data_IF_301761728240
#
_entry.id   IF_301761728240
#
_cell.length_a   1.000
_cell.length_b   1.000
_cell.length_c   1.000
_cell.angle_alpha   90.00
_cell.angle_beta   90.00
_cell.angle_gamma   90.00
#
_symmetry.space_group_name_H-M   'P 1'
#
loop_
_entity.id
_entity.type
_entity.pdbx_description
1 polymer ?
#
# COMPACT_ATOMS: atom_id res chain seq x y z
N UNK A 1 59.94 9.54 2.06
CA UNK A 1 59.01 9.09 1.28
C UNK A 1 59.06 7.84 1.99
N UNK A 2 57.63 7.99 3.12
CA UNK A 2 57.06 6.89 3.80
C UNK A 2 55.85 6.88 3.15
N UNK A 3 55.38 5.43 2.82
CA UNK A 3 53.96 4.94 1.88
C UNK A 3 53.47 4.37 3.50
N UNK A 4 52.71 5.26 3.65
CA UNK A 4 51.73 4.86 5.22
C UNK A 4 50.01 4.39 4.57
N UNK A 5 49.68 3.08 4.66
CA UNK A 5 48.25 2.51 4.47
C UNK A 5 47.57 3.49 5.40
N UNK A 6 46.68 4.31 5.63
CA UNK A 6 45.19 4.32 6.76
C UNK A 6 44.62 3.21 6.57
N UNK A 7 44.37 2.75 7.82
CA UNK A 7 43.38 1.68 8.07
C UNK A 7 41.71 2.31 8.39
N UNK A 8 40.85 1.92 7.73
CA UNK A 8 39.55 2.36 8.08
C UNK A 8 39.40 2.05 9.43
N UNK A 9 38.38 2.98 10.78
CA UNK A 9 38.27 2.74 11.46
C UNK A 9 37.18 1.22 11.91
N UNK A 10 37.82 0.41 12.91
CA UNK A 10 37.21 -0.66 12.80
C UNK A 10 35.38 -0.24 13.43
N UNK A 11 34.33 -0.26 13.12
CA UNK A 11 32.97 -0.49 13.94
C UNK A 11 33.65 -1.93 14.42
N UNK A 12 33.32 -2.09 15.50
CA UNK A 12 32.82 -3.08 16.18
C UNK A 12 31.79 -3.61 15.90
N UNK A 13 31.52 -5.01 15.73
CA UNK A 13 29.98 -5.39 15.14
C UNK A 13 29.51 -5.84 17.07
N UNK A 14 28.49 -5.41 16.50
CA UNK A 14 26.98 -6.11 17.86
C UNK A 14 27.48 -7.57 18.08
N UNK A 15 27.30 -8.00 18.97
CA UNK A 15 27.88 -9.31 19.85
C UNK A 15 26.63 -10.21 19.09
N UNK A 16 25.76 -9.90 18.11
CA UNK A 16 24.60 -10.41 18.22
C UNK A 16 23.96 -10.55 15.98
N UNK A 17 25.14 -10.21 15.59
CA UNK A 17 25.02 -9.86 14.36
C UNK A 17 23.41 -9.27 13.63
N UNK A 18 22.55 -9.04 14.30
CA UNK A 18 21.23 -8.17 13.58
C UNK A 18 21.89 -6.96 13.21
N UNK A 19 20.90 -6.65 11.75
CA UNK A 19 20.97 -5.46 11.45
C UNK A 19 20.58 -4.71 12.71
N UNK A 20 21.07 -3.59 13.80
CA UNK A 20 20.71 -3.16 14.69
C UNK A 20 19.03 -2.53 14.45
N UNK A 21 18.38 -2.93 15.34
CA UNK A 21 17.02 -2.17 15.46
C UNK A 21 17.45 -0.17 15.13
N UNK A 22 16.83 0.05 13.75
CA UNK A 22 16.88 1.92 13.78
C UNK A 22 16.50 2.06 15.42
N UNK A 23 17.88 2.88 16.21
CA UNK A 23 17.44 3.67 17.63
C UNK A 23 16.37 4.63 17.27
N UNK A 24 15.40 4.11 18.02
CA UNK A 24 14.32 5.55 18.19
C UNK A 24 14.31 6.50 18.27
N UNK A 25 15.19 7.12 18.20
CA UNK A 25 16.18 8.36 18.23
C UNK A 25 16.28 9.58 17.04
N UNK A 26 15.05 8.89 16.23
CA UNK A 26 14.98 10.23 14.66
C UNK A 26 13.33 10.00 14.43
N UNK A 27 12.85 9.87 15.05
CA UNK A 27 11.73 10.69 14.72
C UNK A 27 11.36 12.29 14.55
N UNK A 28 12.62 12.72 14.15
CA UNK A 28 12.14 14.32 13.45
C UNK A 28 11.14 14.73 12.98
N UNK A 29 10.12 15.53 13.91
CA UNK A 29 8.82 15.55 13.72
C UNK A 29 8.70 16.79 12.84
N UNK A 30 9.74 17.17 11.90
CA UNK A 30 9.65 18.07 11.09
C UNK A 30 10.13 17.47 9.73
N UNK A 31 10.29 16.18 9.25
CA UNK A 31 11.04 15.78 8.04
C UNK A 31 9.30 15.51 7.25
N UNK A 32 9.39 15.54 6.23
CA UNK A 32 7.61 15.62 4.99
C UNK A 32 8.01 14.07 4.61
N UNK A 33 6.39 13.72 5.10
CA UNK A 33 6.02 12.38 4.61
C UNK A 33 5.78 12.01 3.47
N UNK A 34 6.11 12.02 2.23
CA UNK A 34 5.30 11.37 1.07
C UNK A 34 4.76 10.53 1.37
N UNK A 35 3.32 10.83 0.76
CA UNK A 35 2.70 9.22 0.58
C UNK A 35 1.75 9.80 -0.62
N UNK A 36 2.09 8.83 -1.54
CA UNK A 36 1.32 8.73 -2.88
C UNK A 36 0.27 8.18 -2.86
N UNK A 37 -0.55 9.04 -4.10
CA UNK A 37 -2.03 8.48 -3.57
C UNK A 37 -2.52 8.31 -4.68
N UNK A 38 -3.02 7.21 -5.64
CA UNK A 38 -3.66 6.91 -6.75
C UNK A 38 -4.45 7.15 -7.38
N UNK A 39 -4.97 8.64 -8.36
CA UNK A 39 -6.89 8.28 -8.16
C UNK A 39 -6.79 8.02 -9.38
N UNK A 40 -7.99 7.41 -9.64
CA UNK A 40 -8.88 7.38 -11.12
C UNK A 40 -9.74 7.95 -11.13
N UNK A 41 -10.15 8.26 -10.59
CA UNK A 41 -12.04 9.08 -10.29
C UNK A 41 -13.10 8.22 -10.19
N UNK A 42 -12.89 6.88 -9.76
CA UNK A 42 -13.67 5.67 -9.75
C UNK A 42 -14.53 5.77 -8.51
N UNK A 43 -15.29 4.98 -8.32
CA UNK A 43 -15.63 4.31 -6.84
C UNK A 43 -15.08 4.08 -5.89
N UNK A 44 -13.75 3.91 -5.95
CA UNK A 44 -13.04 3.12 -4.84
C UNK A 44 -11.96 4.02 -4.38
N UNK A 45 -11.81 5.50 -5.67
CA UNK A 45 -11.28 6.41 -5.15
C UNK A 45 -11.26 7.36 -3.59
N UNK A 46 -12.70 6.85 -2.90
CA UNK A 46 -13.37 7.70 -2.15
C UNK A 46 -12.76 6.81 -1.35
N UNK A 47 -12.08 5.71 -1.15
CA UNK A 47 -11.70 4.77 0.00
C UNK A 47 -9.94 5.00 0.14
N UNK A 48 -9.50 4.92 -1.51
CA UNK A 48 -8.23 5.48 -1.20
C UNK A 48 -8.13 6.50 -0.24
N UNK A 49 -8.55 7.72 -0.67
CA UNK A 49 -8.59 8.96 -0.17
C UNK A 49 -8.80 8.95 1.23
N UNK A 50 -9.83 8.59 1.75
CA UNK A 50 -10.08 7.94 3.29
C UNK A 50 -8.84 7.61 3.95
N UNK A 51 -8.24 6.10 3.47
CA UNK A 51 -6.97 5.76 4.12
C UNK A 51 -5.98 7.00 3.73
N UNK A 52 -5.58 7.20 3.38
CA UNK A 52 -4.41 8.35 2.95
C UNK A 52 -4.56 9.33 3.96
N UNK A 53 -5.95 10.33 4.19
CA UNK A 53 -6.30 10.96 5.08
C UNK A 53 -5.89 10.55 6.76
N UNK A 54 -6.87 8.90 6.61
CA UNK A 54 -6.42 8.61 8.17
C UNK A 54 -4.51 8.37 8.37
N UNK A 55 -3.94 8.10 7.85
CA UNK A 55 -2.14 7.93 7.54
C UNK A 55 -2.10 9.56 7.96
N UNK A 56 -2.38 10.48 7.55
CA UNK A 56 -2.27 12.17 7.51
C UNK A 56 -2.24 12.23 9.02
N UNK A 57 -3.73 11.97 9.64
CA UNK A 57 -3.63 12.20 10.95
C UNK A 57 -2.86 11.45 11.71
N UNK A 58 -1.81 10.49 11.56
CA UNK A 58 -1.26 9.79 12.47
C UNK A 58 0.13 10.69 12.92
N UNK A 59 0.47 11.15 12.27
CA UNK A 59 1.75 12.43 11.66
C UNK A 59 2.10 13.31 11.51
N UNK A 60 2.30 14.51 11.92
CA UNK A 60 3.14 15.83 11.45
C UNK A 60 3.99 15.82 10.36
N UNK A 61 3.82 16.41 9.50
CA UNK A 61 4.69 16.19 7.83
C UNK A 61 4.33 15.42 7.08
N UNK A 62 2.86 14.46 7.30
CA UNK A 62 2.82 13.85 6.07
C UNK A 62 2.17 15.08 4.78
N UNK A 63 2.45 14.41 3.71
CA UNK A 63 2.07 14.68 2.59
C UNK A 63 1.75 13.92 1.71
N UNK A 64 0.17 14.33 0.95
CA UNK A 64 -0.17 13.80 0.11
C UNK A 64 -0.39 13.79 -1.04
N UNK A 65 0.35 13.29 -2.33
CA UNK A 65 1.02 13.02 -3.37
C UNK A 65 -0.16 12.75 -4.38
N UNK A 66 -1.13 13.78 -4.49
CA UNK A 66 -2.60 13.06 -5.58
C UNK A 66 -1.94 12.70 -6.71
N UNK A 67 -2.02 11.48 -7.40
CA UNK A 67 -1.67 11.07 -8.72
C UNK A 67 -2.62 10.46 -9.22
N UNK A 68 -2.36 11.00 -10.81
CA UNK A 68 -3.59 10.36 -12.24
C UNK A 68 -2.39 10.41 -13.17
N UNK A 69 -2.99 9.03 -14.09
CA UNK A 69 -2.02 8.72 -14.92
C UNK A 69 -3.14 8.78 -15.89
N UNK A 70 -2.41 9.60 -17.47
CA UNK A 70 -3.46 9.04 -18.30
C UNK A 70 -2.29 8.42 -19.33
N UNK A 71 -3.69 7.33 -19.89
CA UNK A 71 -2.85 6.52 -20.70
C UNK A 71 -1.91 7.42 -21.92
N UNK A 72 -1.10 6.32 -22.23
CA UNK A 72 0.10 6.90 -23.59
C UNK A 72 -0.99 6.59 -24.73
N UNK A 73 -1.40 7.64 -25.59
CA UNK A 73 -1.25 7.21 -26.91
C UNK A 73 -0.24 6.27 -27.55
N UNK A 74 -0.56 5.00 -27.71
CA UNK A 74 0.19 4.89 -28.43
C UNK A 74 -0.44 4.37 -30.06
N UNK A 75 0.41 5.18 -31.14
CA UNK A 75 0.83 4.97 -32.27
C UNK A 75 -0.47 5.14 -33.40
N UNK A 76 -1.21 6.52 -33.27
CA UNK A 76 -1.71 7.24 -34.69
C UNK A 76 -1.43 8.36 -34.54
N UNK A 77 -1.60 9.09 -35.84
CA UNK A 77 -1.17 10.59 -36.39
C UNK A 77 -2.13 11.50 -34.97
N UNK A 78 -0.59 12.19 -34.55
CA UNK A 78 -0.86 12.96 -33.91
C UNK A 78 -1.59 14.35 -34.54
N UNK A 79 -2.50 14.87 -34.56
CA UNK A 79 -3.34 16.30 -35.21
C UNK A 79 -2.55 17.67 -34.64
N UNK A 80 -2.80 18.72 -35.02
CA UNK A 80 -2.86 19.62 -34.17
C UNK A 80 -3.80 19.74 -33.04
N UNK A 81 -5.13 19.36 -33.30
CA UNK A 81 -6.17 19.18 -32.47
C UNK A 81 -6.25 18.22 -31.29
N UNK A 82 -5.62 16.99 -31.54
CA UNK A 82 -5.10 16.35 -30.71
C UNK A 82 -4.18 16.50 -29.74
N UNK A 83 -3.13 16.97 -30.29
CA UNK A 83 -2.15 17.74 -29.20
C UNK A 83 -2.77 19.14 -28.03
N UNK A 84 -3.58 19.83 -28.90
CA UNK A 84 -4.46 20.66 -27.69
C UNK A 84 -5.30 20.35 -26.92
N UNK A 85 -6.29 18.90 -27.49
CA UNK A 85 -6.90 18.54 -26.63
C UNK A 85 -6.15 18.08 -25.50
N UNK A 86 -5.25 17.29 -25.74
CA UNK A 86 -4.39 16.59 -24.69
C UNK A 86 -3.99 17.39 -23.52
N UNK A 87 -3.24 18.95 -24.19
CA UNK A 87 -2.49 19.63 -23.21
C UNK A 87 -3.52 20.47 -22.09
N UNK A 88 -4.74 20.55 -22.87
CA UNK A 88 -6.35 21.37 -21.97
C UNK A 88 -6.55 19.63 -21.00
N UNK A 89 -6.26 18.69 -21.41
CA UNK A 89 -6.45 17.73 -20.25
C UNK A 89 -5.19 17.86 -19.04
N UNK A 90 -3.94 17.51 -19.81
CA UNK A 90 -3.43 17.87 -19.05
C UNK A 90 -3.04 18.78 -17.75
N UNK A 91 -3.74 20.26 -17.95
CA UNK A 91 -3.56 21.37 -17.39
C UNK A 91 -4.73 21.20 -16.75
N UNK A 92 -5.76 20.83 -16.99
CA UNK A 92 -7.31 20.51 -15.77
C UNK A 92 -7.48 19.72 -15.22
N UNK A 93 -6.52 18.79 -15.03
CA UNK A 93 -6.31 16.81 -14.23
C UNK A 93 -6.12 18.05 -12.68
N UNK A 94 -5.02 18.74 -12.72
CA UNK A 94 -4.17 18.76 -11.28
C UNK A 94 -5.52 19.82 -10.59
N UNK A 95 -6.03 20.63 -11.20
CA UNK A 95 -6.77 21.27 -10.70
C UNK A 95 -8.44 20.73 -10.37
N UNK A 96 -8.81 19.75 -10.98
CA UNK A 96 -9.69 18.56 -10.70
C UNK A 96 -9.06 17.67 -9.52
N UNK A 97 -7.76 17.32 -9.44
CA UNK A 97 -8.01 16.58 -8.16
C UNK A 97 -7.73 17.03 -7.02
N UNK A 98 -7.40 18.57 -7.16
CA UNK A 98 -7.33 19.59 -5.71
C UNK A 98 -9.08 19.71 -5.69
N UNK A 99 -9.85 20.11 -6.57
CA UNK A 99 -11.17 20.31 -6.11
C UNK A 99 -12.03 18.78 -5.69
N UNK A 100 -11.56 17.86 -6.30
CA UNK A 100 -11.98 16.57 -6.15
C UNK A 100 -12.12 16.41 -4.13
N UNK A 101 -10.69 16.71 -4.18
CA UNK A 101 -10.36 16.20 -2.63
C UNK A 101 -11.23 17.33 -1.38
N UNK A 102 -11.40 18.46 -2.23
CA UNK A 102 -11.82 19.87 -0.70
C UNK A 102 -13.00 19.31 -0.75
N UNK A 103 -13.85 19.40 -1.72
CA UNK A 103 -15.20 18.70 -1.94
C UNK A 103 -15.28 17.93 -1.00
N UNK A 104 -14.88 16.25 -0.46
CA UNK A 104 -14.85 15.93 -0.25
C UNK A 104 -14.23 16.02 1.30
N UNK A 105 -13.68 16.73 2.18
CA UNK A 105 -12.97 17.19 3.19
C UNK A 105 -13.95 18.14 3.73
N UNK A 106 -14.52 19.05 2.77
CA UNK A 106 -15.66 19.48 3.33
C UNK A 106 -17.23 19.03 3.36
N UNK A 107 -17.25 17.66 2.73
CA UNK A 107 -18.28 16.68 3.07
C UNK A 107 -18.02 16.11 4.26
N UNK A 108 -17.04 15.43 4.50
CA UNK A 108 -16.43 14.43 5.56
C UNK A 108 -15.42 14.91 6.39
N UNK A 109 -16.29 15.86 7.55
CA UNK A 109 -14.72 16.33 8.74
C UNK A 109 -13.83 15.43 8.83
N UNK A 110 -14.17 14.16 8.67
CA UNK A 110 -13.39 12.95 9.55
C UNK A 110 -12.35 13.59 8.92
N UNK A 111 -12.26 13.35 7.17
CA UNK A 111 -10.83 13.39 6.88
C UNK A 111 -10.07 15.00 6.93
N UNK A 112 -9.96 15.67 7.85
CA UNK A 112 -9.66 16.76 7.92
C UNK A 112 -9.11 17.75 7.08
N UNK A 113 -7.99 18.59 7.23
CA UNK A 113 -7.42 18.97 5.96
C UNK A 113 -6.13 18.55 6.00
N UNK A 114 -6.05 17.70 4.62
CA UNK A 114 -4.29 16.91 4.69
C UNK A 114 -3.71 18.12 3.86
N UNK A 115 -2.25 18.17 3.71
CA UNK A 115 -1.53 19.08 3.03
C UNK A 115 -1.38 18.48 1.53
N UNK A 116 -1.79 18.64 0.14
CA UNK A 116 -2.06 18.01 -0.63
C UNK A 116 -0.93 18.57 -1.88
N UNK A 117 -0.29 17.86 -2.79
CA UNK A 117 0.62 18.02 -4.13
C UNK A 117 -0.33 17.00 -4.67
N UNK A 118 -0.40 17.69 -6.25
CA UNK A 118 -1.14 17.27 -7.52
C UNK A 118 0.12 16.68 -8.26
N UNK A 119 -0.17 15.17 -8.70
CA UNK A 119 1.06 14.86 -10.11
C UNK A 119 0.08 14.20 -11.18
N UNK A 120 0.62 14.87 -12.79
CA UNK A 120 0.04 13.89 -13.36
C UNK A 120 1.10 13.39 -14.26
N UNK A 121 0.74 12.11 -14.42
CA UNK A 121 1.49 10.96 -15.11
C UNK A 121 1.12 10.79 -16.58
N UNK A 122 1.81 10.14 -17.34
CA UNK A 122 1.28 9.70 -18.58
C UNK A 122 1.61 8.38 -18.83
N UNK A 123 1.54 7.37 -19.65
CA UNK A 123 1.98 6.08 -19.31
C UNK A 123 0.90 4.91 -18.88
N UNK A 124 1.82 3.12 -18.86
CA UNK A 124 1.42 2.64 -18.00
C UNK A 124 1.38 2.83 -16.37
N UNK A 125 -0.05 2.84 -16.22
CA UNK A 125 -0.26 3.27 -14.27
C UNK A 125 0.45 3.07 -13.50
N UNK A 126 0.72 1.55 -13.74
CA UNK A 126 1.54 0.48 -12.67
C UNK A 126 2.80 1.48 -12.58
N UNK A 127 3.61 1.58 -13.59
CA UNK A 127 5.13 1.82 -13.54
C UNK A 127 4.95 3.53 -13.59
N UNK A 128 4.48 4.34 -14.14
CA UNK A 128 4.16 5.68 -13.57
C UNK A 128 4.14 6.16 -12.38
N UNK A 129 3.38 5.19 -11.71
CA UNK A 129 3.20 5.29 -10.20
C UNK A 129 4.36 4.60 -9.57
N UNK A 130 4.78 3.56 -10.17
CA UNK A 130 5.84 2.88 -9.07
C UNK A 130 7.15 4.21 -9.21
N UNK A 131 7.38 4.45 -10.13
CA UNK A 131 8.29 5.75 -10.56
C UNK A 131 8.40 7.01 -10.16
N UNK A 132 6.86 7.25 -9.75
CA UNK A 132 6.84 8.31 -9.18
C UNK A 132 7.14 8.21 -7.78
N UNK A 133 6.87 7.03 -7.11
CA UNK A 133 7.08 6.73 -5.77
C UNK A 133 8.87 6.99 -5.48
N UNK A 134 9.28 6.48 -6.56
CA UNK A 134 11.11 6.52 -6.99
C UNK A 134 11.26 7.95 -6.54
N UNK A 135 11.24 8.84 -7.10
CA UNK A 135 10.98 9.77 -7.70
C UNK A 135 11.17 11.17 -6.70
N UNK A 136 9.63 11.11 -5.76
CA UNK A 136 9.47 11.53 -4.49
C UNK A 136 10.24 10.76 -3.32
N UNK A 137 10.86 9.85 -3.28
CA UNK A 137 10.99 9.06 -2.05
C UNK A 137 10.19 8.74 -1.32
N UNK A 138 8.81 8.24 -1.52
CA UNK A 138 7.60 7.87 -1.07
C UNK A 138 8.02 7.20 -0.25
N UNK A 139 7.23 7.20 1.56
CA UNK A 139 6.96 6.39 2.46
C UNK A 139 5.54 5.41 2.53
N UNK A 140 4.68 5.94 1.45
CA UNK A 140 3.88 4.60 1.18
C UNK A 140 3.26 5.02 0.05
N UNK A 141 2.21 3.70 -0.72
CA UNK A 141 1.47 4.00 -2.00
C UNK A 141 0.38 3.64 -1.73
N UNK A 142 -0.63 4.33 -1.83
CA UNK A 142 -1.98 4.05 -1.18
C UNK A 142 -2.66 3.78 -3.02
N UNK A 143 -3.27 2.55 -2.90
CA UNK A 143 -3.74 2.44 -4.79
C UNK A 143 -5.58 1.77 -4.06
N UNK A 144 -6.24 2.14 -4.95
CA UNK A 144 -7.55 0.89 -5.13
C UNK A 144 -7.80 0.12 -5.24
N UNK A 145 -8.67 -1.08 -5.43
CA UNK A 145 -8.68 -2.34 -5.93
C UNK A 145 -10.02 -2.55 -7.12
N UNK A 146 -9.69 -1.89 -8.73
CA UNK A 146 -10.60 -1.94 -9.56
C UNK A 146 -10.11 -2.21 -11.08
N UNK A 147 -10.72 -3.00 -11.80
CA UNK A 147 -10.40 -3.22 -13.32
C UNK A 147 -12.23 -2.75 -13.72
N UNK A 148 -12.03 -2.13 -15.04
CA UNK A 148 -13.09 -1.49 -15.84
C UNK A 148 -13.89 -2.71 -16.37
N UNK A 149 -14.24 -4.15 -15.76
CA UNK A 149 -14.74 -5.00 -16.68
C UNK A 149 -15.45 -5.54 -15.20
N UNK A 150 -16.45 -6.26 -15.32
CA UNK A 150 -17.80 -6.68 -13.80
C UNK A 150 -17.21 -8.46 -14.04
N UNK A 151 -16.24 -8.22 -13.59
CA UNK A 151 -16.12 -9.97 -12.61
C UNK A 151 -16.04 -9.70 -11.14
N UNK A 152 -16.78 -10.22 -10.53
CA UNK A 152 -17.02 -10.44 -9.33
C UNK A 152 -16.08 -10.83 -8.14
N UNK A 153 -16.03 -10.60 -6.72
CA UNK A 153 -15.09 -11.05 -6.02
C UNK A 153 -13.81 -11.00 -5.76
N UNK A 154 -12.78 -10.23 -4.83
CA UNK A 154 -11.71 -10.09 -4.44
C UNK A 154 -10.48 -10.05 -5.70
N UNK A 155 -10.78 -10.23 -6.88
CA UNK A 155 -9.67 -9.67 -7.85
C UNK A 155 -9.07 -7.90 -7.19
N UNK A 156 -7.55 -8.67 -6.66
CA UNK A 156 -6.20 -7.48 -6.65
C UNK A 156 -6.70 -6.65 -8.23
N UNK A 157 -6.86 -5.31 -8.19
CA UNK A 157 -6.83 -5.17 -9.92
C UNK A 157 -5.66 -5.43 -10.70
N UNK A 158 -5.60 -5.09 -11.77
CA UNK A 158 -4.37 -5.85 -12.61
C UNK A 158 -3.27 -4.47 -12.44
N UNK A 159 -3.43 -3.14 -12.25
CA UNK A 159 -2.59 -1.89 -12.06
C UNK A 159 -2.13 -2.68 -9.93
N UNK A 160 -2.86 -2.67 -9.43
CA UNK A 160 -2.38 -2.96 -7.80
C UNK A 160 -1.65 -4.37 -7.96
N UNK A 161 -2.30 -5.50 -8.69
CA UNK A 161 -0.89 -6.50 -8.79
C UNK A 161 0.10 -6.07 -8.98
N UNK A 162 0.30 -5.77 -10.18
CA UNK A 162 1.85 -4.81 -10.53
C UNK A 162 2.34 -4.14 -10.20
N UNK A 163 1.76 -2.99 -9.11
CA UNK A 163 2.28 -2.17 -8.44
C UNK A 163 2.82 -3.18 -7.08
N UNK A 164 2.34 -3.98 -6.97
CA UNK A 164 2.48 -4.64 -5.37
C UNK A 164 4.20 -5.77 -5.72
N UNK A 165 3.70 -6.04 -7.04
CA UNK A 165 5.36 -6.94 -6.78
C UNK A 165 6.44 -5.93 -7.42
N UNK A 166 6.29 -4.37 -7.86
CA UNK A 166 7.47 -3.65 -8.45
C UNK A 166 7.39 -2.55 -7.64
N UNK A 167 6.45 -2.07 -6.72
CA UNK A 167 7.16 -0.88 -6.13
C UNK A 167 8.07 -0.69 -4.73
N UNK A 168 8.44 0.14 -4.73
CA UNK A 168 9.81 0.16 -3.77
C UNK A 168 9.90 0.71 -2.30
N UNK A 169 8.29 1.49 -2.16
CA UNK A 169 7.73 1.44 -0.73
C UNK A 169 6.32 0.49 -0.81
N UNK A 170 6.50 0.72 0.68
CA UNK A 170 4.77 -0.09 1.38
C UNK A 170 3.61 -0.08 0.32
N UNK A 171 2.88 -0.66 -0.19
CA UNK A 171 1.91 -0.53 -0.64
C UNK A 171 0.49 -0.81 -0.25
N UNK A 172 -0.70 0.12 0.29
CA UNK A 172 -1.52 0.24 1.02
C UNK A 172 -2.67 -0.09 -0.27
N UNK A 173 -3.60 -1.20 -0.34
CA UNK A 173 -4.43 -1.49 -1.03
C UNK A 173 -5.58 -0.92 -0.59
N UNK A 174 -6.20 0.19 -0.73
CA UNK A 174 -7.79 0.55 -0.26
C UNK A 174 -9.06 -0.17 -1.04
N UNK A 175 -9.47 -0.91 -0.37
CA UNK A 175 -10.94 -1.69 -0.95
C UNK A 175 -11.86 -1.55 0.20
N UNK A 176 -13.19 -1.35 0.28
CA UNK A 176 -14.36 -1.20 0.99
C UNK A 176 -14.45 -2.96 1.27
N UNK A 177 -13.75 -3.47 2.22
CA UNK A 177 -14.37 -4.98 2.82
C UNK A 177 -15.62 -4.78 3.74
N UNK A 178 -16.74 -5.15 2.73
CA UNK A 178 -17.94 -5.38 3.56
C UNK A 178 -17.67 -6.92 3.85
N UNK A 179 -17.04 -7.16 5.25
CA UNK A 179 -17.53 -8.46 6.04
C UNK A 179 -18.57 -9.42 5.69
N UNK A 180 -19.72 -8.45 5.90
CA UNK A 180 -21.10 -9.13 5.79
C UNK A 180 -21.45 -9.61 4.29
N UNK A 181 -20.69 -11.36 4.73
CA UNK A 181 -21.44 -12.01 3.78
C UNK A 181 -20.42 -12.88 3.15
N UNK A 182 -19.11 -12.26 3.56
CA UNK A 182 -18.23 -13.30 3.68
C UNK A 182 -18.34 -14.78 4.09
N UNK A 183 -17.96 -15.78 3.22
CA UNK A 183 -17.34 -17.36 4.19
C UNK A 183 -16.55 -16.51 4.88
N UNK A 184 -16.61 -16.90 6.26
CA UNK A 184 -15.35 -16.40 7.00
C UNK A 184 -14.01 -16.79 6.62
N UNK A 185 -13.30 -16.59 6.34
CA UNK A 185 -11.82 -17.10 6.06
C UNK A 185 -11.60 -17.79 7.55
N UNK A 186 -10.86 -18.85 7.20
CA UNK A 186 -11.01 -19.81 8.13
C UNK A 186 -9.69 -18.93 9.21
N UNK A 187 -10.37 -18.47 10.21
CA UNK A 187 -9.13 -17.47 11.19
C UNK A 187 -7.86 -18.32 10.97
N UNK A 188 -7.24 -17.52 11.22
CA UNK A 188 -5.61 -17.87 11.59
C UNK A 188 -6.18 -18.87 12.81
N UNK A 189 -5.95 -20.04 13.48
CA UNK A 189 -6.13 -20.77 14.57
C UNK A 189 -5.84 -20.07 15.91
N UNK A 190 -6.37 -19.63 16.95
CA UNK A 190 -7.00 -18.90 18.00
C UNK A 190 -5.09 -19.59 18.81
N UNK A 191 -4.41 -18.22 18.82
CA UNK A 191 -2.76 -18.55 19.67
C UNK A 191 -3.45 -19.42 20.75
N UNK A 192 -2.64 -20.10 21.06
CA UNK A 192 -2.22 -21.44 22.26
C UNK A 192 -2.21 -20.38 23.86
N UNK A 193 -3.13 -20.48 24.65
CA UNK A 193 -2.93 -19.48 25.81
C UNK A 193 -1.71 -19.88 26.68
N UNK A 194 -1.15 -21.16 26.79
CA UNK A 194 0.03 -21.48 27.02
C UNK A 194 1.21 -20.63 26.80
N UNK A 195 1.09 -20.60 24.54
CA UNK A 195 2.54 -19.90 24.34
C UNK A 195 1.90 -18.27 24.56
N UNK A 196 0.67 -17.79 24.76
CA UNK A 196 0.97 -16.21 25.28
C UNK A 196 1.20 -16.14 26.44
N UNK A 197 1.13 -16.87 27.17
CA UNK A 197 1.57 -16.89 28.90
C UNK A 197 3.25 -16.76 28.85
N UNK A 198 3.82 -17.60 28.17
CA UNK A 198 5.27 -17.80 28.23
C UNK A 198 5.96 -16.59 27.26
N UNK A 199 5.35 -16.46 26.34
CA UNK A 199 5.61 -14.68 25.81
C UNK A 199 5.33 -13.97 26.57
N UNK A 200 4.79 -13.37 27.45
CA UNK A 200 4.04 -12.73 28.13
C UNK A 200 5.40 -12.58 29.40
N UNK A 201 5.45 -14.05 29.73
CA UNK A 201 6.36 -14.06 31.23
C UNK A 201 7.79 -13.86 30.94
N UNK A 202 8.28 -13.98 29.48
CA UNK A 202 9.82 -14.29 28.70
C UNK A 202 10.01 -13.05 28.36
N UNK A 203 8.77 -11.89 28.15
CA UNK A 203 9.22 -10.32 27.11
C UNK A 203 9.74 -11.04 25.82
N UNK A 204 8.94 -11.63 25.55
CA UNK A 204 9.41 -12.55 23.75
C UNK A 204 10.39 -13.03 23.62
N UNK A 205 11.51 -13.45 24.74
CA UNK A 205 12.66 -14.42 24.61
C UNK A 205 12.08 -15.30 24.29
N UNK A 206 11.30 -16.24 24.65
CA UNK A 206 9.97 -17.48 24.44
C UNK A 206 9.02 -17.15 23.72
N UNK A 207 8.60 -18.09 22.60
CA UNK A 207 7.49 -17.44 21.53
C UNK A 207 6.91 -18.95 22.24
N UNK A 208 7.07 -19.89 22.14
CA UNK A 208 6.24 -21.03 22.60
C UNK A 208 6.23 -21.94 23.80
N UNK A 209 5.33 -22.45 23.91
CA UNK A 209 5.17 -23.31 25.50
C UNK A 209 5.61 -24.69 25.27
N UNK A 210 6.35 -25.25 26.04
CA UNK A 210 6.78 -26.40 26.07
C UNK A 210 6.75 -27.65 24.88
N UNK A 211 4.87 -27.46 25.10
CA UNK A 211 4.46 -28.69 23.79
C UNK A 211 5.02 -28.16 22.64
N UNK A 212 4.58 -26.57 22.21
CA UNK A 212 4.76 -26.23 20.88
C UNK A 212 6.83 -25.90 20.50
N UNK A 213 7.54 -25.77 21.45
CA UNK A 213 9.16 -25.87 21.38
C UNK A 213 9.62 -27.23 20.81
N UNK A 214 8.86 -28.28 21.01
CA UNK A 214 9.06 -29.52 20.09
C UNK A 214 9.01 -29.83 18.67
N UNK A 215 9.70 -29.86 18.32
CA UNK A 215 9.38 -30.49 16.53
C UNK A 215 8.17 -30.96 16.57
N UNK A 216 7.08 -31.12 15.30
CA UNK A 216 6.16 -31.34 15.23
C UNK A 216 6.60 -30.88 13.62
N UNK A 217 6.20 -32.96 13.15
CA UNK A 217 5.29 -33.06 11.56
C UNK A 217 4.59 -32.86 10.81
N UNK A 218 4.00 -31.88 11.53
CA UNK A 218 2.62 -31.62 10.75
C UNK A 218 2.38 -30.34 10.36
N UNK A 219 2.28 -30.64 8.62
CA UNK A 219 2.28 -29.32 8.25
C UNK A 219 0.89 -28.97 8.24
N UNK A 220 0.68 -27.68 9.23
CA UNK A 220 -0.59 -26.93 8.51
C UNK A 220 -0.97 -26.29 7.68
N UNK A 221 -1.37 -26.81 6.76
CA UNK A 221 -1.49 -26.29 5.30
C UNK A 221 -3.35 -25.80 5.58
N UNK A 222 -3.80 -25.29 5.53
CA UNK A 222 -4.77 -24.42 4.81
C UNK A 222 -4.99 -24.67 3.35
N UNK A 223 -5.76 -25.92 3.10
CA UNK A 223 -6.33 -26.43 1.79
C UNK A 223 -7.05 -25.19 1.03
N UNK A 224 -6.68 -25.19 -0.40
CA UNK A 224 -7.34 -23.99 -0.78
C UNK A 224 -9.02 -24.06 -0.53
N UNK A 225 -9.28 -25.27 -0.53
CA UNK A 225 -10.29 -25.80 -0.63
C UNK A 225 -11.44 -25.06 1.05
N UNK A 226 -10.77 -25.15 1.78
CA UNK A 226 -11.00 -24.59 3.60
C UNK A 226 -11.36 -23.33 2.87
N UNK A 227 -10.67 -22.51 2.50
CA UNK A 227 -10.22 -21.11 2.18
C UNK A 227 -11.23 -20.38 1.05
N UNK A 228 -11.53 -21.19 -0.14
CA UNK A 228 -12.13 -20.44 -1.30
C UNK A 228 -13.34 -21.45 -1.80
N UNK A 229 -14.22 -22.16 -1.11
CA UNK A 229 -15.43 -22.85 -1.88
C UNK A 229 -15.45 -22.56 -3.35
N UNK A 230 -14.77 -23.59 -4.29
CA UNK A 230 -14.80 -23.66 -5.89
C UNK A 230 -16.14 -24.16 -5.66
N UNK A 231 -17.56 -23.23 -6.60
CA UNK A 231 -18.70 -23.77 -6.20
C UNK A 231 -19.21 -25.01 -6.56
N UNK A 232 -19.80 -25.40 -5.69
CA UNK A 232 -21.20 -26.31 -5.85
C UNK A 232 -21.74 -25.84 -6.61
N UNK A 233 -22.37 -26.17 -7.33
CA UNK A 233 -23.24 -25.71 -8.36
C UNK A 233 -24.95 -25.53 -7.71
N UNK A 234 -25.46 -24.35 -7.51
CA UNK A 234 -26.72 -23.93 -6.82
C UNK A 234 -27.80 -24.80 -7.46
N UNK A 235 -28.55 -25.57 -6.45
CA UNK A 235 -29.30 -26.21 -6.81
C UNK A 235 -30.72 -25.46 -6.56
N UNK A 236 -31.47 -25.23 -7.80
CA UNK A 236 -32.78 -24.57 -7.74
C UNK A 236 -32.56 -23.68 -8.58
N UNK A 237 -32.60 -23.22 -9.71
CA UNK A 237 -33.24 -22.82 -11.20
C UNK A 237 -34.92 -23.44 -10.97
N UNK A 238 -35.48 -22.36 -10.35
CA UNK A 238 -36.92 -21.87 -11.49
C UNK A 238 -36.61 -20.30 -11.83
#
# INVERSE_FOLDING_TARGET
MTGGRQRCPSRSPSPDGRPGRPTQERIMSDELVPIVVAIDFDDTADDVLREACRMSGWRRGVVLHLAHVLPALHGGQQTLGSIRDETEKLESVPARLLSWVRERCAADATLGNPRVVTHVRTGAPAEALAQLCVDISAQLLVVGTHQRTGMKRLALGSVAEQIIRHARCPVLVAHPINYAGLVPTPHPDPVCSQCAAVRASSNGAQQWCEQHSQPHLRLHVYEPADVFPVGTERPGSI
#
